data_IF_273800837397
#
_entry.id   IF_273800837397
#
_cell.length_a   1.000
_cell.length_b   1.000
_cell.length_c   1.000
_cell.angle_alpha   90.00
_cell.angle_beta   90.00
_cell.angle_gamma   90.00
#
_symmetry.space_group_name_H-M   'P 1'
#
loop_
_entity.id
_entity.type
_entity.pdbx_description
1 polymer ?
#
# COMPACT_ATOMS: atom_id res chain seq x y z
N UNK A 1 -1.06 15.97 -8.72
CA UNK A 1 0.25 15.35 -7.66
C UNK A 1 0.81 16.59 -6.58
N UNK A 2 0.74 18.22 -6.70
CA UNK A 2 0.86 18.61 -5.67
C UNK A 2 0.36 18.66 -4.85
N UNK A 3 -1.07 18.52 -4.77
CA UNK A 3 -1.78 18.03 -3.61
C UNK A 3 -1.07 16.79 -2.48
N UNK A 4 -1.05 16.12 -3.46
CA UNK A 4 -0.95 14.69 -3.11
C UNK A 4 0.43 14.48 -2.24
N UNK A 5 1.40 15.46 -2.93
CA UNK A 5 2.86 15.41 -2.55
C UNK A 5 2.74 16.82 -1.26
N UNK A 6 1.96 17.52 -1.02
CA UNK A 6 1.82 18.46 0.15
C UNK A 6 1.53 17.67 1.33
N UNK A 7 0.33 16.69 0.61
CA UNK A 7 -0.02 15.37 2.26
C UNK A 7 0.72 14.29 2.52
N UNK A 8 1.45 14.41 1.63
CA UNK A 8 2.90 13.03 2.10
C UNK A 8 3.70 13.82 3.30
N UNK A 9 4.27 15.36 2.14
CA UNK A 9 5.37 15.97 3.09
C UNK A 9 4.51 16.48 5.01
N UNK A 10 2.94 16.50 5.18
CA UNK A 10 2.62 16.76 5.74
C UNK A 10 2.41 15.62 7.12
N UNK A 11 2.47 14.19 6.44
CA UNK A 11 2.52 12.76 7.30
C UNK A 11 3.65 12.31 7.70
N UNK A 12 4.51 12.77 6.94
CA UNK A 12 6.16 12.93 7.12
C UNK A 12 6.54 13.71 8.57
N UNK A 13 5.78 15.03 8.79
CA UNK A 13 6.30 15.64 9.39
C UNK A 13 4.82 15.16 10.88
N UNK A 14 4.09 14.73 10.80
CA UNK A 14 3.37 13.57 11.46
C UNK A 14 3.97 12.70 12.36
N UNK A 15 4.51 11.78 11.29
CA UNK A 15 5.46 10.72 11.80
C UNK A 15 6.63 11.40 12.28
N UNK A 16 7.22 12.06 12.62
CA UNK A 16 8.62 12.93 12.79
C UNK A 16 8.33 13.50 14.51
N UNK A 17 7.21 14.08 14.38
CA UNK A 17 6.48 14.54 15.95
C UNK A 17 5.81 12.93 16.70
N UNK A 18 5.36 11.93 16.00
CA UNK A 18 5.08 10.89 16.73
C UNK A 18 6.42 10.37 17.37
N UNK A 19 7.22 10.21 16.93
CA UNK A 19 8.60 9.93 17.27
C UNK A 19 8.96 10.54 18.31
N UNK A 20 9.51 12.11 18.34
CA UNK A 20 10.00 13.08 18.91
C UNK A 20 8.77 12.95 20.46
N UNK A 21 7.71 13.10 20.25
CA UNK A 21 7.02 13.59 21.34
C UNK A 21 5.56 12.57 21.66
N UNK A 22 6.18 12.14 23.12
CA UNK A 22 5.32 11.47 24.17
C UNK A 22 3.63 12.13 23.83
N UNK A 23 3.34 13.77 23.50
CA UNK A 23 1.98 14.00 23.38
C UNK A 23 0.90 13.62 22.69
N UNK A 24 0.99 12.05 22.90
CA UNK A 24 -0.02 11.33 22.20
C UNK A 24 -1.68 11.86 21.66
N UNK A 25 -2.43 12.95 23.02
CA UNK A 25 -3.85 13.71 23.12
C UNK A 25 -3.67 14.73 22.21
N UNK A 26 -2.69 15.39 21.09
CA UNK A 26 -2.77 15.88 20.15
C UNK A 26 -2.23 14.99 19.16
N UNK A 27 -1.70 13.89 18.78
CA UNK A 27 -2.01 13.31 17.74
C UNK A 27 -2.48 12.08 17.34
N UNK A 28 -3.80 11.40 18.19
CA UNK A 28 -5.01 10.98 17.25
C UNK A 28 -5.66 12.19 16.50
N UNK A 29 -6.28 12.92 17.25
CA UNK A 29 -7.05 13.68 16.45
C UNK A 29 -6.91 14.60 14.81
N UNK A 30 -5.09 14.29 14.99
CA UNK A 30 -3.93 15.00 13.60
C UNK A 30 -4.73 13.93 12.65
N UNK A 31 -3.99 12.98 13.58
CA UNK A 31 -3.74 11.73 12.67
C UNK A 31 -5.14 11.00 11.49
N UNK A 32 -6.87 11.52 12.34
CA UNK A 32 -8.17 11.41 11.73
C UNK A 32 -7.99 12.20 11.13
N UNK A 33 -7.64 13.58 11.38
CA UNK A 33 -8.11 14.56 10.18
C UNK A 33 -7.13 14.37 9.31
N UNK A 34 -5.80 13.64 9.22
CA UNK A 34 -4.85 13.45 7.92
C UNK A 34 -5.94 12.64 7.39
N UNK A 35 -6.27 11.31 7.55
CA UNK A 35 -6.66 10.14 7.31
C UNK A 35 -8.13 10.78 6.15
N UNK A 36 -8.91 11.70 6.95
CA UNK A 36 -9.86 12.19 6.28
C UNK A 36 -9.40 13.23 5.20
N UNK A 37 -9.01 13.78 5.04
CA UNK A 37 -8.21 14.57 4.19
C UNK A 37 -7.69 13.86 3.19
N UNK A 38 -6.22 12.68 3.06
CA UNK A 38 -6.23 11.81 2.23
C UNK A 38 -7.08 10.61 1.36
N UNK A 39 -8.31 10.43 2.28
CA UNK A 39 -8.81 9.46 1.80
C UNK A 39 -10.26 10.24 1.38
N UNK A 40 -10.39 11.47 1.24
CA UNK A 40 -11.38 12.55 0.09
C UNK A 40 -10.06 12.72 -0.92
N UNK A 41 -8.93 13.39 -1.08
CA UNK A 41 -8.35 13.26 -2.06
C UNK A 41 -8.09 11.87 -2.93
N UNK A 42 -7.71 10.67 -2.31
CA UNK A 42 -8.07 9.39 -3.42
C UNK A 42 -8.98 9.33 -3.75
N UNK A 43 -10.19 9.59 -3.47
CA UNK A 43 -10.97 9.17 -3.71
C UNK A 43 -11.64 10.62 -5.40
N UNK A 44 -11.16 11.57 -4.89
CA UNK A 44 -11.52 12.55 -5.99
C UNK A 44 -10.53 12.23 -7.07
N UNK A 45 -9.29 11.80 -6.76
CA UNK A 45 -8.29 11.21 -7.73
C UNK A 45 -8.94 10.14 -8.88
N UNK A 46 -9.53 8.91 -8.12
CA UNK A 46 -9.86 7.57 -8.75
C UNK A 46 -11.10 8.19 -9.32
N UNK A 47 -11.54 8.99 -8.98
CA UNK A 47 -12.58 9.84 -9.56
C UNK A 47 -12.50 10.13 -11.59
N UNK A 48 -11.77 11.31 -10.95
CA UNK A 48 -11.36 11.90 -12.25
C UNK A 48 -10.39 10.62 -13.42
N UNK A 49 -9.77 9.70 -12.73
CA UNK A 49 -9.20 8.49 -13.72
C UNK A 49 -10.87 7.65 -14.38
N UNK A 50 -11.47 7.22 -13.12
CA UNK A 50 -12.22 6.83 -14.19
C UNK A 50 -13.25 7.44 -15.01
N UNK A 51 -13.74 8.83 -15.04
CA UNK A 51 -14.69 9.49 -15.42
C UNK A 51 -13.81 10.23 -17.00
N UNK A 52 -12.27 9.88 -16.77
CA UNK A 52 -11.46 10.71 -17.95
C UNK A 52 -11.45 10.20 -19.54
N UNK A 53 -12.09 11.06 -20.08
CA UNK A 53 -11.85 10.55 -21.81
C UNK A 53 -10.30 11.31 -22.36
N UNK A 54 -9.66 11.56 -20.83
CA UNK A 54 -8.60 12.03 -21.68
C UNK A 54 -7.19 11.43 -22.61
N UNK A 55 -6.00 12.27 -22.69
CA UNK A 55 -5.14 11.90 -23.39
C UNK A 55 -4.30 11.67 -22.40
N UNK A 56 -3.51 10.17 -22.91
CA UNK A 56 -2.52 9.55 -22.30
C UNK A 56 -1.61 9.88 -21.21
N UNK A 57 -1.21 10.86 -21.46
CA UNK A 57 -0.09 11.77 -20.50
C UNK A 57 -0.94 12.11 -19.56
N UNK A 58 -1.91 12.80 -19.23
CA UNK A 58 -3.17 13.41 -18.33
C UNK A 58 -3.86 11.88 -16.99
N UNK A 59 -3.65 10.91 -18.03
CA UNK A 59 -3.53 9.50 -17.58
C UNK A 59 -2.70 9.24 -16.22
N UNK A 60 -1.60 8.98 -17.29
CA UNK A 60 -0.31 8.56 -16.10
C UNK A 60 0.18 9.69 -15.33
N UNK A 61 -0.16 10.83 -15.19
CA UNK A 61 -0.01 12.13 -14.48
C UNK A 61 -0.79 12.13 -13.16
N UNK A 62 -2.23 11.09 -13.47
CA UNK A 62 -3.12 11.34 -11.96
C UNK A 62 -2.86 9.83 -11.99
N UNK A 63 -2.50 8.71 -11.93
CA UNK A 63 -1.95 7.67 -11.25
C UNK A 63 -0.64 8.25 -10.83
N UNK A 64 0.27 8.98 -10.74
CA UNK A 64 1.33 9.29 -10.24
C UNK A 64 0.69 9.87 -9.19
N UNK A 65 -0.05 10.72 -9.46
CA UNK A 65 -0.55 11.31 -8.14
C UNK A 65 -1.49 10.63 -7.26
N UNK A 66 -2.35 9.60 -7.54
CA UNK A 66 -2.87 8.49 -6.56
C UNK A 66 -1.79 7.52 -6.16
N UNK A 67 -0.81 7.25 -6.44
CA UNK A 67 0.50 6.50 -5.70
C UNK A 67 0.74 6.99 -4.70
N UNK A 68 1.29 8.39 -4.92
CA UNK A 68 1.77 9.21 -4.27
C UNK A 68 0.92 9.89 -3.02
N UNK A 69 -0.39 9.94 -3.19
CA UNK A 69 -1.76 9.76 -2.11
C UNK A 69 -1.79 8.67 -1.41
N UNK A 70 -1.44 7.08 -2.75
CA UNK A 70 -1.80 6.16 -1.69
C UNK A 70 0.08 5.79 -0.77
N UNK A 71 1.08 6.26 -1.19
CA UNK A 71 2.53 6.23 -0.14
C UNK A 71 2.00 7.35 1.13
N UNK A 72 1.14 8.03 0.99
CA UNK A 72 0.92 8.92 2.27
C UNK A 72 0.11 8.35 3.22
N UNK A 73 -1.04 7.77 2.68
CA UNK A 73 -2.24 6.72 3.29
C UNK A 73 -1.18 5.72 3.80
N UNK A 74 -0.06 4.68 3.21
CA UNK A 74 0.18 3.57 3.72
C UNK A 74 1.57 3.88 4.87
N UNK A 75 2.05 5.07 4.98
CA UNK A 75 3.05 5.76 5.75
C UNK A 75 1.96 6.07 7.15
N UNK A 76 1.07 6.94 6.90
CA UNK A 76 0.21 7.29 8.35
C UNK A 76 -0.21 5.53 8.58
N UNK A 77 -1.05 4.62 8.03
CA UNK A 77 -1.77 3.56 8.31
C UNK A 77 -0.28 2.85 8.91
N UNK A 78 0.77 2.70 8.80
CA UNK A 78 2.02 1.80 9.50
C UNK A 78 1.81 2.16 10.76
N UNK A 79 1.54 3.43 11.13
CA UNK A 79 2.01 3.87 12.43
C UNK A 79 0.87 3.65 13.27
N UNK A 80 -0.17 3.30 12.85
CA UNK A 80 -1.50 2.89 13.51
C UNK A 80 -2.53 1.94 13.51
N UNK A 81 -1.56 1.15 12.32
CA UNK A 81 -2.29 -0.08 12.51
C UNK A 81 -2.03 -1.67 13.43
N UNK A 82 -0.73 -1.28 13.98
CA UNK A 82 -0.03 -1.82 15.23
C UNK A 82 -0.17 -1.12 16.36
N UNK A 83 -0.91 -0.87 17.14
CA UNK A 83 -0.99 0.12 18.39
C UNK A 83 -0.47 -0.85 19.41
N UNK A 84 0.44 -0.66 20.46
CA UNK A 84 0.84 -1.43 21.34
C UNK A 84 -0.24 -0.95 22.89
N UNK A 85 -0.51 -2.16 23.50
CA UNK A 85 -1.25 -2.06 24.41
C UNK A 85 -0.42 -0.99 25.52
N UNK A 86 -1.91 -0.13 25.82
CA UNK A 86 -1.16 1.28 27.00
C UNK A 86 -2.12 0.68 28.00
N UNK A 87 -1.13 -0.04 29.21
CA UNK A 87 -1.91 -0.52 30.30
C UNK A 87 -2.72 0.87 31.22
N UNK A 88 -2.82 1.92 31.13
CA UNK A 88 -3.19 3.06 31.33
C UNK A 88 -4.44 4.48 30.70
N UNK A 89 -4.57 3.78 29.50
CA UNK A 89 -5.23 4.89 28.50
C UNK A 89 -6.96 5.52 29.22
N UNK A 90 -6.87 6.11 29.34
CA UNK A 90 -8.72 6.63 29.10
C UNK A 90 -9.48 6.38 27.97
N UNK A 91 -10.75 5.67 28.10
CA UNK A 91 -11.51 5.28 27.67
C UNK A 91 -11.50 6.30 26.32
N UNK A 92 -11.64 7.17 25.89
CA UNK A 92 -12.15 7.88 24.97
C UNK A 92 -11.25 7.92 24.09
N UNK A 93 -9.84 7.73 24.78
CA UNK A 93 -7.93 7.56 24.13
C UNK A 93 -8.42 6.22 23.36
N UNK A 94 -8.97 4.84 24.52
CA UNK A 94 -9.03 3.75 23.29
C UNK A 94 -10.01 3.23 22.17
N UNK A 95 -10.65 4.49 22.13
CA UNK A 95 -11.77 4.64 21.37
C UNK A 95 -11.05 5.03 19.66
N UNK A 96 -11.05 6.03 19.91
CA UNK A 96 -10.00 6.72 18.89
C UNK A 96 -8.79 6.09 18.64
N UNK A 97 -7.68 5.60 19.14
CA UNK A 97 -6.82 4.46 19.11
C UNK A 97 -7.48 2.85 18.50
N UNK A 98 -8.68 2.79 19.14
CA UNK A 98 -9.30 1.74 18.16
C UNK A 98 -9.84 1.67 16.58
N UNK A 99 -10.23 2.90 16.51
CA UNK A 99 -10.50 3.65 15.29
C UNK A 99 -9.94 3.80 14.46
N UNK A 100 -8.73 4.19 15.05
CA UNK A 100 -7.62 4.59 13.66
C UNK A 100 -6.78 3.68 13.34
N UNK A 101 -6.58 2.66 14.36
CA UNK A 101 -6.38 0.89 13.91
C UNK A 101 -7.01 0.61 12.86
N UNK A 102 -8.32 0.46 13.16
CA UNK A 102 -9.62 -0.38 11.86
C UNK A 102 -9.19 0.33 10.96
N UNK A 103 -9.11 2.10 10.57
CA UNK A 103 -9.09 2.64 9.84
C UNK A 103 -7.88 2.64 8.76
N UNK A 104 -6.56 2.61 9.81
CA UNK A 104 -5.10 1.68 9.16
C UNK A 104 -5.41 0.21 8.75
N UNK A 105 -5.62 -0.72 9.13
CA UNK A 105 -5.68 -2.34 8.20
C UNK A 105 -7.30 -2.45 7.37
N UNK A 106 -8.15 -1.42 6.67
CA UNK A 106 -8.85 -1.09 6.17
C UNK A 106 -8.14 -0.91 5.53
N UNK A 107 -7.69 -0.26 5.65
CA UNK A 107 -6.66 0.76 4.71
C UNK A 107 -5.57 0.42 3.42
N UNK A 108 -5.05 -0.06 4.32
CA UNK A 108 -3.75 -0.96 3.89
C UNK A 108 -3.94 -1.87 3.23
N UNK A 109 -5.18 -2.83 3.73
CA UNK A 109 -5.93 -4.26 2.87
C UNK A 109 -6.45 -3.61 1.47
N UNK A 110 -7.02 -2.58 1.71
CA UNK A 110 -7.63 -1.61 0.46
C UNK A 110 -6.69 -1.18 -0.60
N UNK A 111 -5.99 -0.30 -0.06
CA UNK A 111 -4.70 -0.12 -1.16
C UNK A 111 -3.73 -1.47 -1.61
N UNK A 112 -3.25 -2.15 -0.48
CA UNK A 112 -2.70 -3.35 -1.26
C UNK A 112 -3.35 -4.39 -2.01
N UNK A 113 -4.60 -4.63 -1.76
CA UNK A 113 -5.33 -5.28 -2.94
C UNK A 113 -6.38 -4.73 -4.32
N UNK A 114 -6.36 -3.43 -3.94
CA UNK A 114 -7.43 -2.91 -5.00
C UNK A 114 -6.79 -2.37 -5.68
N UNK A 115 -6.34 -0.94 -5.11
CA UNK A 115 -5.31 -0.09 -5.89
C UNK A 115 -4.14 0.17 -6.42
N UNK A 116 -3.30 -0.97 -5.84
CA UNK A 116 -1.82 -0.97 -6.26
C UNK A 116 -1.95 -1.86 -7.06
N UNK A 117 -2.59 -3.01 -7.46
CA UNK A 117 -2.37 -3.99 -8.80
C UNK A 117 -2.96 -3.09 -9.84
N UNK A 118 -3.84 -2.25 -9.64
CA UNK A 118 -4.92 -1.34 -10.61
C UNK A 118 -3.48 -0.35 -11.56
N UNK A 119 -2.63 0.41 -10.29
CA UNK A 119 -1.21 0.79 -10.77
C UNK A 119 -0.42 0.18 -11.29
N UNK A 120 -0.18 -1.06 -10.55
CA UNK A 120 0.46 -1.97 -11.63
C UNK A 120 -0.11 -2.32 -12.78
N UNK A 121 -0.68 -2.43 -13.49
CA UNK A 121 -1.26 -2.74 -14.60
C UNK A 121 -1.48 -1.64 -15.47
N UNK A 122 -1.09 -0.32 -15.15
CA UNK A 122 -0.77 0.89 -15.58
C UNK A 122 0.32 0.78 -16.77
N UNK A 123 1.28 -0.02 -16.31
CA UNK A 123 2.19 -0.01 -17.13
C UNK A 123 3.22 1.20 -17.17
N UNK A 124 3.41 2.00 -16.05
CA UNK A 124 4.12 3.02 -16.08
C UNK A 124 5.34 3.17 -14.94
N UNK A 125 6.55 3.24 -16.36
CA UNK A 125 8.14 3.22 -15.73
C UNK A 125 8.29 4.59 -14.97
N UNK A 126 8.17 4.09 -13.33
CA UNK A 126 8.27 5.53 -12.60
C UNK A 126 8.86 5.10 -11.01
N UNK A 127 9.92 5.38 -10.82
CA UNK A 127 10.65 5.14 -9.70
C UNK A 127 9.74 5.19 -8.45
N UNK A 128 9.17 6.53 -8.11
CA UNK A 128 7.81 6.53 -7.00
C UNK A 128 6.85 5.29 -6.84
N UNK A 129 6.52 4.97 -8.06
CA UNK A 129 5.96 3.20 -8.29
C UNK A 129 6.25 2.74 -7.68
N UNK A 130 7.86 2.29 -8.11
CA UNK A 130 8.25 1.20 -8.16
C UNK A 130 8.44 0.81 -5.96
N UNK A 131 8.52 1.94 -5.33
CA UNK A 131 8.87 2.07 -4.06
C UNK A 131 7.42 1.50 -3.40
N UNK A 132 6.15 2.12 -4.29
CA UNK A 132 4.44 2.51 -3.58
C UNK A 132 4.56 0.77 -3.87
N UNK A 133 4.84 0.04 -4.65
CA UNK A 133 4.33 -1.36 -5.32
C UNK A 133 5.55 -2.40 -4.27
N UNK A 134 6.43 -1.74 -4.16
CA UNK A 134 7.29 -2.62 -2.49
C UNK A 134 6.48 -2.70 -1.63
N UNK A 135 5.92 -1.81 -1.42
CA UNK A 135 5.31 -1.66 0.15
C UNK A 135 3.94 -2.28 -0.10
N UNK A 136 3.20 -1.88 -1.02
CA UNK A 136 2.17 -2.87 -0.88
C UNK A 136 2.15 -4.61 -1.47
N UNK A 137 3.81 -5.06 -2.14
CA UNK A 137 4.33 -6.52 -1.91
C UNK A 137 4.45 -6.93 -0.27
N UNK A 138 5.03 -6.44 0.55
CA UNK A 138 5.51 -6.33 1.95
C UNK A 138 3.82 -6.78 2.53
N UNK A 139 2.93 -6.26 2.49
CA UNK A 139 1.48 -5.77 2.97
C UNK A 139 0.70 -7.30 3.03
N UNK A 140 0.94 -7.44 1.19
CA UNK A 140 0.29 -8.87 0.28
C UNK A 140 0.95 -10.05 0.94
N UNK A 141 2.29 -9.75 1.37
CA UNK A 141 2.95 -10.98 1.53
C UNK A 141 2.50 -11.75 3.42
N UNK A 142 2.06 -10.15 4.22
CA UNK A 142 1.83 -10.77 5.36
C UNK A 142 0.69 -10.83 5.53
N UNK A 143 -0.38 -10.60 4.71
CA UNK A 143 -1.57 -11.06 4.87
C UNK A 143 -2.40 -12.34 4.09
N UNK A 144 -0.80 -13.01 3.44
CA UNK A 144 -1.38 -14.24 3.19
C UNK A 144 -0.91 -15.15 3.88
N UNK A 145 0.15 -15.04 4.82
CA UNK A 145 0.84 -15.44 5.41
C UNK A 145 0.19 -15.38 7.30
N UNK A 146 -0.38 -14.63 7.24
CA UNK A 146 -1.10 -14.07 8.74
C UNK A 146 -2.35 -14.27 8.44
N UNK A 147 -3.18 -13.80 7.58
CA UNK A 147 -4.46 -13.93 7.30
C UNK A 147 -5.17 -15.21 6.44
N UNK A 148 -4.31 -15.39 6.04
CA UNK A 148 -4.77 -16.52 4.98
C UNK A 148 -5.47 -16.28 3.38
N UNK A 149 -5.32 -14.76 3.05
CA UNK A 149 -6.04 -14.11 2.60
C UNK A 149 -5.91 -14.34 0.95
N UNK A 150 -6.61 -15.33 0.04
CA UNK A 150 -6.33 -15.55 -0.92
C UNK A 150 -6.46 -14.52 -1.95
N UNK A 151 -7.22 -13.28 -2.15
CA UNK A 151 -7.32 -12.69 -2.99
C UNK A 151 -6.10 -11.76 -3.12
N UNK A 152 -4.92 -11.70 -2.15
CA UNK A 152 -3.51 -11.37 -2.38
C UNK A 152 -3.21 -11.97 -2.99
N UNK A 153 -2.60 -12.69 -3.25
CA UNK A 153 -2.04 -13.51 -4.13
C UNK A 153 -1.92 -12.96 -5.85
N UNK A 154 -3.05 -12.80 -6.05
CA UNK A 154 -2.93 -12.14 -7.66
C UNK A 154 -2.94 -10.87 -7.07
N UNK A 155 -2.98 -10.17 -6.54
CA UNK A 155 -2.35 -8.56 -5.87
C UNK A 155 -1.08 -8.55 -6.03
N UNK A 156 -0.83 -9.64 -5.70
CA UNK A 156 1.21 -9.89 -5.63
C UNK A 156 1.52 -10.50 -6.77
N UNK A 157 0.88 -10.78 -7.78
CA UNK A 157 1.30 -10.94 -8.38
C UNK A 157 1.61 -9.69 -9.97
N UNK A 158 0.40 -9.27 -9.92
CA UNK A 158 0.23 -8.25 -10.84
C UNK A 158 1.50 -6.83 -10.20
N UNK A 159 1.82 -6.73 -9.03
CA UNK A 159 2.67 -6.12 -8.33
C UNK A 159 4.36 -6.56 -8.25
N UNK A 160 4.24 -8.13 -8.46
CA UNK A 160 5.74 -8.56 -8.55
C UNK A 160 6.00 -8.20 -10.50
N UNK A 161 5.29 -8.84 -11.00
CA UNK A 161 5.36 -8.62 -12.92
C UNK A 161 5.48 -6.76 -12.67
N UNK A 162 5.13 -5.88 -12.27
CA UNK A 162 5.28 -4.86 -12.78
C UNK A 162 6.95 -4.17 -12.19
N UNK A 163 6.81 -4.58 -10.60
CA UNK A 163 8.36 -4.42 -9.96
C UNK A 163 9.55 -5.01 -11.08
N UNK A 164 9.70 -5.73 -11.67
CA UNK A 164 10.50 -6.65 -12.44
C UNK A 164 10.28 -6.03 -14.06
N UNK A 165 9.10 -4.93 -14.47
CA UNK A 165 9.35 -4.24 -15.62
C UNK A 165 9.73 -2.99 -15.03
N UNK A 166 9.63 -2.39 -14.55
CA UNK A 166 10.41 -0.70 -14.03
C UNK A 166 11.90 -1.47 -13.57
N UNK A 167 11.87 -2.40 -13.24
CA UNK A 167 13.62 -2.73 -12.88
C UNK A 167 14.63 -3.31 -14.05
N UNK A 168 13.80 -3.20 -15.07
CA UNK A 168 14.38 -3.21 -16.50
C UNK A 168 15.29 -1.78 -16.84
N UNK A 169 14.48 -0.41 -16.22
CA UNK A 169 14.95 1.01 -16.55
C UNK A 169 15.35 1.45 -14.87
N UNK A 170 15.50 1.15 -14.42
CA UNK A 170 15.50 1.40 -12.34
C UNK A 170 15.82 0.60 -12.09
N UNK A 171 16.93 0.58 -11.64
CA UNK A 171 17.68 -0.30 -10.53
C UNK A 171 17.21 0.13 -9.28
N UNK A 172 16.53 0.57 -8.74
CA UNK A 172 15.84 0.65 -7.56
C UNK A 172 14.55 -0.28 -7.67
N UNK A 173 13.99 -0.69 -8.38
CA UNK A 173 13.46 -1.64 -8.56
C UNK A 173 13.73 -3.14 -8.38
N UNK A 174 14.26 -3.43 -8.87
CA UNK A 174 16.04 -4.55 -8.78
C UNK A 174 16.31 -4.43 -7.42
N UNK A 175 16.46 -3.72 -6.60
CA UNK A 175 16.70 -3.74 -5.29
C UNK A 175 15.53 -3.70 -4.43
N UNK A 176 14.31 -3.36 -4.72
CA UNK A 176 13.57 -4.03 -3.88
C UNK A 176 12.81 -5.24 -3.95
N UNK A 177 13.09 -5.90 -5.48
CA UNK A 177 12.98 -7.52 -5.93
C UNK A 177 14.03 -8.46 -5.21
N UNK A 178 15.28 -7.56 -4.66
CA UNK A 178 16.01 -8.34 -4.16
C UNK A 178 16.24 -8.16 -2.30
N UNK A 179 15.34 -7.65 -1.96
CA UNK A 179 14.65 -7.48 -0.73
C UNK A 179 13.25 -7.94 -0.44
N UNK A 180 12.57 -8.40 -1.39
CA UNK A 180 11.55 -8.82 -1.46
C UNK A 180 12.00 -10.71 -1.39
N UNK A 181 12.52 -11.14 -2.32
CA UNK A 181 13.48 -12.27 -2.56
C UNK A 181 13.85 -12.94 -0.80
N UNK A 182 14.71 -11.79 -0.44
CA UNK A 182 15.47 -12.06 0.99
C UNK A 182 14.48 -12.26 2.19
N UNK A 183 13.13 -11.40 2.15
CA UNK A 183 12.25 -11.92 2.86
C UNK A 183 10.82 -12.93 2.69
N UNK A 184 11.49 -13.99 1.65
CA UNK A 184 11.12 -14.80 1.34
C UNK A 184 9.01 -14.40 0.42
N UNK A 185 9.63 -13.59 -0.03
CA UNK A 185 8.00 -13.08 -0.26
C UNK A 185 7.70 -13.77 -1.82
N UNK A 186 8.95 -13.43 -2.78
CA UNK A 186 8.85 -14.24 -3.94
C UNK A 186 8.12 -15.62 -4.00
N UNK A 187 9.07 -16.62 -2.85
CA UNK A 187 8.63 -18.09 -2.93
C UNK A 187 6.74 -18.42 -2.39
N UNK A 188 6.17 -17.22 -1.91
CA UNK A 188 4.94 -17.12 -2.13
C UNK A 188 4.30 -18.09 -3.46
N UNK A 189 4.70 -17.15 -4.45
CA UNK A 189 4.03 -17.22 -6.24
C UNK A 189 4.53 -18.85 -6.47
N UNK A 190 5.76 -19.31 -5.87
CA UNK A 190 6.06 -20.59 -6.56
C UNK A 190 5.39 -21.85 -6.20
N UNK A 191 4.33 -21.17 -5.33
CA UNK A 191 3.48 -22.97 -4.44
C UNK A 191 2.59 -23.33 -5.35
N UNK A 192 2.46 -22.44 -6.35
CA UNK A 192 0.84 -23.09 -7.40
C UNK A 192 1.71 -23.41 -8.83
N UNK A 193 2.63 -23.50 -8.95
CA UNK A 193 3.34 -24.12 -10.44
C UNK A 193 3.71 -25.47 -9.74
N UNK A 194 3.39 -25.94 -9.12
CA UNK A 194 3.96 -27.71 -8.55
C UNK A 194 2.39 -28.10 -8.12
N UNK A 195 1.53 -27.16 -8.10
CA UNK A 195 0.35 -28.44 -7.89
C UNK A 195 -0.50 -28.34 -8.80
N UNK A 196 -0.20 -27.41 -10.32
CA UNK A 196 -0.80 -27.95 -11.52
C UNK A 196 -0.06 -28.78 -12.24
N UNK A 197 1.44 -29.26 -12.10
CA UNK A 197 1.66 -30.21 -12.56
C UNK A 197 1.62 -31.73 -12.39
N UNK A 198 0.70 -32.00 -11.62
CA UNK A 198 0.29 -33.49 -11.23
C UNK A 198 -0.64 -34.52 -11.91
N UNK A 199 -1.70 -33.51 -12.77
CA UNK A 199 -2.77 -33.99 -13.69
C UNK A 199 -2.04 -34.94 -14.70
N UNK A 200 -1.18 -35.69 -14.75
CA UNK A 200 -1.03 -36.64 -16.22
C UNK A 200 -2.23 -37.47 -16.14
N UNK A 201 -2.36 -37.91 -17.62
CA UNK A 201 -3.52 -38.37 -18.13
C UNK A 201 -3.76 -39.75 -17.75
N UNK A 202 -4.61 -40.70 -16.89
CA UNK A 202 -4.38 -42.13 -17.15
C UNK A 202 -5.40 -42.44 -18.38
N UNK A 203 -4.72 -43.03 -19.00
CA UNK A 203 -5.31 -43.68 -20.16
C UNK A 203 -5.18 -45.52 -20.06
N UNK A 204 -6.24 -45.49 -20.55
CA UNK A 204 -6.78 -47.12 -19.71
C UNK A 204 -8.55 -47.39 -19.78
#
# INVERSE_FOLDING_TARGET
MCQAAHMLSKVMHHRANKRASQDVESLLPEAQALHAALSALHFSIKEYISNGSSSDVTNKSSIVALTLCSSAQLLLYNLYGCNEPLVLAEQSRIAMETEMQSASLNGIKSISFTVMPAIARANIDCPLIAQCLYHAATECAWFIREDHEPQMYSALEDILKELKSIGENWQIATEYLSLLQQAGVLNLMSYDTDASNTLTPSSG
#
